data_IF_922715212815
#
_entry.id   IF_922715212815
#
_cell.length_a   1.000
_cell.length_b   1.000
_cell.length_c   1.000
_cell.angle_alpha   90.00
_cell.angle_beta   90.00
_cell.angle_gamma   90.00
#
_symmetry.space_group_name_H-M   'P 1'
#
loop_
_entity.id
_entity.type
_entity.pdbx_description
1 polymer ?
#
# COMPACT_ATOMS: atom_id res chain seq x y z
N UNK A 1 0.61 19.50 12.97
CA UNK A 1 -0.07 18.41 13.94
C UNK A 1 0.90 17.06 13.44
N UNK A 2 1.25 16.83 14.61
CA UNK A 2 2.25 15.90 14.68
C UNK A 2 1.94 14.65 14.38
N UNK A 3 2.16 13.35 14.27
CA UNK A 3 1.63 11.77 13.88
C UNK A 3 1.20 11.84 15.76
N UNK A 4 0.26 10.72 16.23
CA UNK A 4 -0.45 10.48 16.53
C UNK A 4 -0.09 8.82 17.63
N UNK A 5 -0.06 8.88 18.20
CA UNK A 5 1.06 7.85 18.98
C UNK A 5 0.66 6.88 18.73
N UNK A 6 -0.53 6.38 18.20
CA UNK A 6 -1.33 5.26 17.78
C UNK A 6 -0.65 4.55 16.39
N UNK A 7 -0.24 5.85 15.46
CA UNK A 7 -0.23 6.20 13.96
C UNK A 7 1.83 5.64 13.93
N UNK A 8 1.92 6.09 14.69
CA UNK A 8 3.79 6.45 14.44
C UNK A 8 4.22 4.63 14.31
N UNK A 9 4.12 4.35 13.09
CA UNK A 9 4.85 3.81 12.24
C UNK A 9 6.03 4.01 11.79
N UNK A 10 6.78 2.94 11.29
CA UNK A 10 7.76 3.09 10.69
C UNK A 10 8.07 2.58 8.99
N UNK A 11 7.39 2.94 8.44
CA UNK A 11 7.47 2.98 7.28
C UNK A 11 8.63 2.70 6.27
N UNK A 12 8.57 1.52 5.03
CA UNK A 12 10.35 1.25 4.72
C UNK A 12 10.90 2.45 3.86
N UNK A 13 10.14 3.62 3.56
CA UNK A 13 10.59 4.64 2.91
C UNK A 13 9.67 5.81 3.02
N UNK A 14 9.98 7.00 3.02
CA UNK A 14 8.70 8.25 3.20
C UNK A 14 9.62 8.84 2.68
N UNK A 15 8.71 10.04 1.72
CA UNK A 15 8.97 11.16 1.01
C UNK A 15 8.02 11.94 1.58
N UNK A 16 8.99 12.98 2.65
CA UNK A 16 8.49 13.82 3.03
C UNK A 16 8.85 15.26 3.29
N UNK A 17 8.44 16.42 3.84
CA UNK A 17 9.09 17.99 3.75
C UNK A 17 8.90 18.03 5.21
N UNK A 18 9.84 17.87 5.76
CA UNK A 18 9.79 18.44 7.22
C UNK A 18 9.32 19.65 7.67
N UNK A 19 8.61 19.77 9.03
CA UNK A 19 7.75 20.81 9.32
C UNK A 19 6.29 21.08 8.99
N UNK A 20 5.74 20.72 7.92
CA UNK A 20 4.74 20.54 7.32
C UNK A 20 3.96 19.73 6.65
N UNK A 21 2.64 18.82 7.14
CA UNK A 21 2.09 17.66 6.44
C UNK A 21 1.68 18.28 5.49
N UNK A 22 1.75 19.32 4.96
CA UNK A 22 0.66 19.83 4.02
C UNK A 22 1.44 19.53 2.28
N UNK A 23 2.54 19.05 2.07
CA UNK A 23 2.92 18.76 1.07
C UNK A 23 3.93 17.22 1.00
N UNK A 24 3.22 16.16 2.47
CA UNK A 24 4.35 14.84 1.68
C UNK A 24 3.76 14.07 0.83
N UNK A 25 4.96 13.68 0.22
CA UNK A 25 4.85 13.07 -1.45
C UNK A 25 4.26 11.82 -1.50
N UNK A 26 5.04 10.60 -0.29
CA UNK A 26 5.28 9.57 -0.92
C UNK A 26 5.22 8.33 0.54
N UNK A 27 4.71 7.54 0.48
CA UNK A 27 5.17 6.34 1.54
C UNK A 27 4.96 5.00 0.75
N UNK A 28 6.22 4.12 1.45
CA UNK A 28 6.40 3.07 0.71
C UNK A 28 6.50 1.70 1.54
N UNK A 29 5.65 0.52 1.75
CA UNK A 29 6.30 -0.58 2.30
C UNK A 29 6.51 -1.64 1.03
N UNK A 30 7.37 -2.77 1.47
CA UNK A 30 7.66 -3.64 0.88
C UNK A 30 7.85 -5.00 1.59
N UNK A 31 7.47 -5.78 0.50
CA UNK A 31 7.11 -7.16 1.67
C UNK A 31 7.84 -8.40 0.14
N UNK A 32 8.85 -9.13 0.63
CA UNK A 32 8.99 -10.48 -0.07
C UNK A 32 8.15 -12.02 0.32
N UNK A 33 7.67 -11.95 1.19
CA UNK A 33 6.68 -12.59 1.27
C UNK A 33 5.15 -12.98 1.88
N UNK A 34 4.37 -13.49 1.28
CA UNK A 34 2.74 -13.76 2.11
C UNK A 34 2.40 -14.41 2.85
N UNK A 35 3.44 -15.06 3.68
CA UNK A 35 3.02 -15.92 4.91
C UNK A 35 2.66 -15.11 5.72
N UNK A 36 3.05 -13.65 6.23
CA UNK A 36 2.26 -13.15 7.11
C UNK A 36 1.36 -12.02 6.68
N UNK A 37 -0.35 -12.87 6.33
CA UNK A 37 -1.17 -11.68 5.87
C UNK A 37 -1.37 -10.38 6.66
N UNK A 38 -1.51 -11.03 7.93
CA UNK A 38 -2.17 -9.72 9.10
C UNK A 38 -1.08 -8.51 8.67
N UNK A 39 0.24 -8.74 8.54
CA UNK A 39 1.42 -7.54 8.37
C UNK A 39 0.74 -7.38 7.14
N UNK A 40 0.84 -7.74 5.94
CA UNK A 40 0.28 -6.96 4.71
C UNK A 40 -0.74 -6.22 4.99
N UNK A 41 -1.87 -7.00 6.08
CA UNK A 41 -3.32 -6.22 5.99
C UNK A 41 -2.91 -4.74 6.60
N UNK A 42 -1.71 -4.71 7.81
CA UNK A 42 -1.70 -3.73 8.68
C UNK A 42 -0.70 -3.06 7.87
N UNK A 43 0.10 -3.15 7.10
CA UNK A 43 0.30 -2.02 5.83
C UNK A 43 -0.46 -1.63 4.81
N UNK A 44 -1.25 -2.16 4.42
CA UNK A 44 -2.29 -1.42 3.68
C UNK A 44 -2.95 -0.54 4.78
N UNK A 45 -3.51 -0.71 5.77
CA UNK A 45 -3.68 0.33 6.81
C UNK A 45 -2.81 1.15 6.78
N UNK A 46 -1.72 1.42 7.25
CA UNK A 46 -0.83 2.45 7.66
C UNK A 46 -0.66 3.08 6.04
N UNK A 47 -1.18 2.68 4.83
CA UNK A 47 -0.64 3.82 3.90
C UNK A 47 -1.66 4.78 3.70
N UNK A 48 -3.33 3.96 3.84
CA UNK A 48 -4.14 4.46 3.80
C UNK A 48 -4.55 5.65 4.79
N UNK A 49 -4.14 5.38 6.26
CA UNK A 49 -4.23 5.94 7.50
C UNK A 49 -2.84 7.75 6.72
N UNK A 50 -1.87 7.17 6.43
CA UNK A 50 -0.79 8.01 5.82
C UNK A 50 -1.55 8.96 4.65
N UNK A 51 -2.56 8.55 3.69
CA UNK A 51 -2.67 9.59 2.76
C UNK A 51 -4.34 9.88 3.59
N UNK A 52 -5.32 9.46 4.38
CA UNK A 52 -6.29 9.82 4.40
C UNK A 52 -6.46 11.02 6.02
N UNK A 53 -5.29 10.42 6.67
CA UNK A 53 -5.25 11.51 7.93
C UNK A 53 -4.01 12.63 7.69
N UNK A 54 -2.86 12.03 7.11
CA UNK A 54 -1.62 12.60 7.55
C UNK A 54 -1.30 13.54 5.95
N UNK A 55 -2.30 13.63 4.88
CA UNK A 55 -2.37 14.00 3.73
C UNK A 55 -1.02 13.70 2.69
N UNK A 56 -1.03 12.53 2.82
CA UNK A 56 0.28 12.02 1.91
C UNK A 56 -0.57 12.09 0.59
N UNK A 57 0.40 12.36 -0.65
CA UNK A 57 -0.07 12.28 -2.01
C UNK A 57 -0.39 10.93 -2.31
N UNK A 58 0.55 10.08 -2.36
CA UNK A 58 0.44 8.43 -2.60
C UNK A 58 0.90 7.48 -1.93
N UNK A 59 0.55 6.23 -1.74
CA UNK A 59 0.97 4.94 -0.96
C UNK A 59 1.52 4.35 -2.05
N UNK A 60 2.82 3.46 -1.63
CA UNK A 60 3.11 2.19 -2.82
C UNK A 60 3.11 1.16 -1.97
N UNK A 61 2.99 0.06 -2.07
CA UNK A 61 3.29 -1.09 -2.02
C UNK A 61 3.82 -1.94 -3.13
N UNK A 62 4.72 -2.33 -2.46
CA UNK A 62 5.69 -3.36 -2.98
C UNK A 62 6.02 -4.56 -2.72
N UNK A 63 5.84 -6.10 -3.72
CA UNK A 63 5.59 -7.30 -3.53
C UNK A 63 6.44 -7.36 -4.26
N UNK A 64 7.71 -8.40 -4.19
CA UNK A 64 8.80 -9.46 -4.70
C UNK A 64 8.21 -10.53 -4.52
N UNK A 65 8.71 -11.03 -5.80
CA UNK A 65 8.98 -12.80 -5.62
C UNK A 65 7.21 -13.68 -5.46
N UNK A 66 6.32 -12.61 -5.34
CA UNK A 66 4.99 -12.59 -6.16
C UNK A 66 4.14 -11.71 -6.86
N UNK A 67 2.88 -12.36 -7.51
CA UNK A 67 2.07 -11.84 -8.41
C UNK A 67 1.03 -11.39 -7.52
N UNK A 68 0.03 -9.92 -8.66
CA UNK A 68 -0.84 -9.73 -7.69
C UNK A 68 -2.01 -10.55 -7.55
N UNK A 69 -2.12 -11.48 -8.50
CA UNK A 69 -2.67 -12.54 -8.05
C UNK A 69 -2.45 -13.18 -7.05
N UNK A 70 -1.68 -13.48 -6.83
CA UNK A 70 -1.18 -14.49 -5.32
C UNK A 70 -1.77 -13.98 -4.12
N UNK A 71 -1.18 -12.21 -4.54
CA UNK A 71 -1.86 -11.56 -2.96
C UNK A 71 -3.21 -11.53 -3.03
N UNK A 72 -3.88 -11.34 -3.65
CA UNK A 72 -5.06 -11.59 -4.01
C UNK A 72 -6.18 -13.26 -3.36
N UNK A 73 -5.43 -13.78 -3.97
CA UNK A 73 -5.73 -15.05 -2.79
C UNK A 73 -5.64 -15.36 -1.43
N UNK A 74 -3.83 -14.82 -1.25
CA UNK A 74 -3.58 -14.58 0.24
C UNK A 74 -4.87 -13.43 1.40
N UNK A 75 -4.88 -12.72 0.60
CA UNK A 75 -5.86 -11.79 1.33
C UNK A 75 -7.36 -10.61 1.06
N UNK A 76 -7.72 -11.81 0.08
CA UNK A 76 -8.39 -10.75 -1.09
C UNK A 76 -9.97 -10.34 -0.41
N UNK A 77 -10.32 -11.12 0.30
CA UNK A 77 -11.78 -10.56 1.11
C UNK A 77 -11.42 -9.05 1.94
N UNK A 78 -10.09 -9.09 2.73
CA UNK A 78 -9.83 -8.02 3.61
C UNK A 78 -9.65 -6.80 2.76
N UNK A 79 -8.57 -7.31 1.11
CA UNK A 79 -8.18 -6.73 0.60
C UNK A 79 -9.13 -5.71 -0.30
N UNK A 80 -9.95 -6.45 -0.49
CA UNK A 80 -11.21 -5.68 -1.16
C UNK A 80 -12.01 -4.74 -0.75
N UNK A 81 -12.05 -5.16 0.85
CA UNK A 81 -13.08 -3.80 2.09
C UNK A 81 -11.64 -2.73 1.78
N UNK A 82 -10.75 -2.95 1.81
CA UNK A 82 -9.74 -1.49 1.88
C UNK A 82 -9.76 -0.96 0.79
N UNK A 83 -9.87 -1.34 -0.58
CA UNK A 83 -9.99 -1.15 -1.74
C UNK A 83 -11.40 -0.30 -1.92
N UNK A 84 -12.41 -0.44 -1.25
CA UNK A 84 -13.60 0.64 -0.80
C UNK A 84 -13.50 1.73 -0.11
N UNK A 85 -12.12 1.86 0.90
CA UNK A 85 -11.73 2.67 1.58
C UNK A 85 -11.10 3.91 0.90
N UNK A 86 -11.76 5.26 1.48
CA UNK A 86 -11.30 6.31 1.44
C UNK A 86 -9.76 6.41 0.75
N UNK A 87 -8.77 7.21 -0.48
CA UNK A 87 -7.92 7.45 -0.26
C UNK A 87 -6.94 5.83 -0.99
N UNK A 88 -7.79 4.57 -0.70
CA UNK A 88 -7.32 3.48 -2.25
C UNK A 88 -6.80 3.66 -3.73
N UNK A 89 -7.67 4.64 -4.18
CA UNK A 89 -7.26 5.07 -5.72
C UNK A 89 -5.89 5.75 -5.66
N UNK A 90 -4.88 6.30 -4.56
CA UNK A 90 -4.01 7.24 -4.10
C UNK A 90 -2.85 5.67 -4.00
N UNK A 91 -3.33 4.26 -3.83
CA UNK A 91 -2.26 3.49 -3.36
C UNK A 91 -2.28 2.64 -4.29
N UNK A 92 -0.92 2.75 -5.01
CA UNK A 92 -0.10 1.89 -5.90
C UNK A 92 0.28 0.25 -5.78
N UNK A 93 0.34 -0.54 -6.08
CA UNK A 93 0.78 -2.10 -5.79
C UNK A 93 1.41 -2.78 -7.03
N UNK A 94 3.33 -2.87 -6.52
CA UNK A 94 3.79 -3.22 -7.63
C UNK A 94 3.91 -4.08 -7.36
N UNK A 95 3.97 -5.54 -8.58
CA UNK A 95 4.48 -6.58 -8.30
C UNK A 95 5.61 -7.39 -8.91
N UNK A 96 6.42 -7.69 -8.35
CA UNK A 96 7.52 -8.47 -9.27
C UNK A 96 7.99 -10.19 -8.98
N UNK A 97 7.31 -10.70 -9.95
CA UNK A 97 7.64 -12.49 -9.98
C UNK A 97 8.65 -12.81 -9.58
N UNK A 98 9.86 -12.39 -10.55
CA UNK A 98 11.35 -12.61 -10.38
C UNK A 98 12.38 -11.46 -10.72
N UNK A 99 13.38 -11.90 -10.29
CA UNK A 99 14.02 -10.37 -10.67
C UNK A 99 14.70 -10.06 -11.66
N UNK A 100 14.37 -9.36 -12.45
CA UNK A 100 14.57 -8.32 -13.96
C UNK A 100 12.98 -8.94 -14.74
N UNK A 101 12.21 -9.68 -14.13
CA UNK A 101 11.04 -9.49 -14.81
C UNK A 101 10.05 -8.55 -14.76
N UNK A 102 9.12 -8.07 -15.81
CA UNK A 102 8.46 -6.68 -15.60
C UNK A 102 7.31 -6.78 -14.56
N UNK A 103 7.70 -5.74 -14.11
CA UNK A 103 7.16 -5.10 -12.97
C UNK A 103 5.08 -5.01 -13.57
N UNK A 104 4.31 -5.45 -12.82
CA UNK A 104 2.49 -5.65 -12.47
C UNK A 104 2.51 -4.34 -11.80
N UNK A 105 1.60 -3.20 -12.39
CA UNK A 105 1.24 -1.74 -11.62
C UNK A 105 -0.20 -2.39 -11.85
N UNK A 106 -0.79 -2.14 -10.36
CA UNK A 106 -2.06 -1.82 -9.97
C UNK A 106 -2.47 -1.11 -9.46
N UNK A 107 -3.70 -0.33 -8.96
CA UNK A 107 -4.36 0.51 -7.79
C UNK A 107 -4.91 -0.08 -7.12
N UNK A 108 -4.55 0.04 -5.79
CA UNK A 108 -6.28 -0.54 -4.70
C UNK A 108 -7.30 -0.38 -4.90
N UNK A 109 -7.78 0.82 -5.66
CA UNK A 109 -9.37 0.76 -5.62
C UNK A 109 -9.85 0.03 -6.80
N UNK A 110 -8.82 -1.26 -7.49
CA UNK A 110 -8.98 -1.06 -9.05
C UNK A 110 -9.21 -2.73 -8.79
N UNK A 111 -9.00 -3.20 -7.61
CA UNK A 111 -9.44 -4.94 -7.14
C UNK A 111 -10.88 -4.53 -6.81
N UNK A 112 -11.56 -4.03 -6.39
CA UNK A 112 -12.99 -4.03 -6.62
C UNK A 112 -13.89 -4.75 -8.03
N UNK A 113 -13.26 -4.33 -8.79
CA UNK A 113 -13.87 -4.74 -9.94
C UNK A 113 -13.81 -5.87 -10.80
N UNK A 114 -12.46 -6.49 -10.32
CA UNK A 114 -11.89 -7.54 -10.63
C UNK A 114 -11.16 -7.59 -12.39
N UNK A 115 -11.24 -6.25 -12.59
CA UNK A 115 -10.22 -5.61 -13.61
C UNK A 115 -8.76 -5.80 -13.72
N UNK A 116 -8.25 -6.90 -13.79
CA UNK A 116 -6.83 -7.31 -14.29
C UNK A 116 -6.54 -6.98 -15.20
N UNK A 117 -6.14 -6.28 -15.79
CA UNK A 117 -5.45 -5.56 -16.90
C UNK A 117 -4.82 -6.72 -17.77
#
# INVERSE_FOLDING_TARGET
IDFDQADRKNPDFVFHVPGTHEQNTLIIEVKGTLKYHQKIMGDFQTLLTFISKYRYKAGVFILYNHTIAELITAVGKKLKELASLPGADSVHILTIKEARSPCNESVLSHLLHGRIL
#
